data_IF_158396655056
#
_entry.id   IF_158396655056
#
_cell.length_a   1.000
_cell.length_b   1.000
_cell.length_c   1.000
_cell.angle_alpha   90.00
_cell.angle_beta   90.00
_cell.angle_gamma   90.00
#
_symmetry.space_group_name_H-M   'P 1'
#
loop_
_entity.id
_entity.type
_entity.pdbx_description
1 polymer ?
#
# COMPACT_ATOMS: atom_id res chain seq x y z
N UNK A 1 4.43 20.95 -6.88
CA UNK A 1 3.97 20.32 -8.18
C UNK A 1 4.04 20.89 -9.65
N UNK A 2 4.48 20.21 -10.52
CA UNK A 2 5.30 20.51 -11.92
C UNK A 2 4.32 20.10 -12.72
N UNK A 3 3.99 20.99 -13.97
CA UNK A 3 3.24 20.94 -15.64
C UNK A 3 4.30 19.28 -15.95
N UNK A 4 3.51 19.02 -17.34
CA UNK A 4 4.37 17.96 -18.33
C UNK A 4 5.29 18.34 -18.93
N UNK A 5 5.61 20.11 -18.53
CA UNK A 5 6.89 20.37 -19.34
C UNK A 5 8.10 21.22 -18.58
N UNK A 6 7.56 20.64 -17.08
CA UNK A 6 8.41 20.43 -15.66
C UNK A 6 8.39 22.40 -15.15
N UNK A 7 7.41 22.75 -15.38
CA UNK A 7 7.17 24.16 -15.16
C UNK A 7 6.57 24.00 -13.95
N UNK A 8 6.93 24.82 -12.34
CA UNK A 8 6.31 24.27 -11.03
C UNK A 8 4.91 25.06 -11.38
N UNK A 9 4.03 24.42 -10.98
CA UNK A 9 2.41 25.11 -11.03
C UNK A 9 2.73 26.37 -10.20
N UNK A 10 1.86 27.55 -10.60
CA UNK A 10 1.54 28.89 -9.36
C UNK A 10 0.99 27.77 -7.85
N UNK A 11 1.42 28.63 -7.39
CA UNK A 11 0.68 28.76 -5.99
C UNK A 11 1.71 27.16 -5.18
N UNK A 12 2.55 27.06 -5.81
CA UNK A 12 3.68 25.62 -5.29
C UNK A 12 4.90 26.34 -5.26
N UNK A 13 5.72 25.96 -4.41
CA UNK A 13 5.26 24.61 -3.28
C UNK A 13 4.99 25.10 -2.23
N UNK A 14 4.23 24.47 -1.45
CA UNK A 14 3.51 23.99 -0.30
C UNK A 14 3.98 23.53 0.99
N UNK A 15 3.50 24.01 1.93
CA UNK A 15 4.00 23.13 3.26
C UNK A 15 3.17 23.12 3.62
N UNK A 16 2.98 22.00 5.08
CA UNK A 16 1.73 21.97 5.54
C UNK A 16 1.16 22.59 6.23
N UNK A 17 0.03 23.19 6.61
CA UNK A 17 -0.67 24.66 7.31
C UNK A 17 -0.29 24.06 8.74
N UNK A 18 -0.29 25.23 9.29
CA UNK A 18 0.04 25.12 10.74
C UNK A 18 1.50 24.36 11.53
N UNK A 19 2.22 23.42 10.57
CA UNK A 19 3.00 22.57 10.99
C UNK A 19 4.45 22.57 9.71
N UNK A 20 5.41 22.45 10.48
CA UNK A 20 6.56 21.68 9.91
C UNK A 20 7.18 20.78 9.81
N UNK A 21 6.16 19.89 10.19
CA UNK A 21 6.30 18.56 10.12
C UNK A 21 6.77 17.79 8.79
N UNK A 22 7.05 17.12 8.51
CA UNK A 22 8.23 16.59 7.25
C UNK A 22 6.78 15.81 6.31
N UNK A 23 6.60 16.34 5.56
CA UNK A 23 5.47 15.32 4.26
C UNK A 23 6.14 14.53 3.67
N UNK A 24 5.54 12.84 4.03
CA UNK A 24 6.19 11.93 3.65
C UNK A 24 4.98 10.67 2.53
N UNK A 25 4.02 11.06 2.70
CA UNK A 25 3.10 10.68 2.06
C UNK A 25 2.65 11.98 0.75
N UNK A 26 2.26 11.39 -0.49
CA UNK A 26 1.59 12.06 -1.21
C UNK A 26 0.76 10.91 -2.50
N UNK A 27 -0.62 11.27 -2.13
CA UNK A 27 -1.29 10.59 -3.18
C UNK A 27 -2.56 11.89 -4.42
N UNK A 28 -2.90 11.67 -5.32
CA UNK A 28 -3.75 12.55 -6.10
C UNK A 28 -5.37 12.11 -6.27
N UNK A 29 -6.12 12.27 -6.20
CA UNK A 29 -7.30 12.16 -6.79
C UNK A 29 -8.65 13.24 -7.08
N UNK A 30 -9.82 13.43 -8.00
CA UNK A 30 -10.22 13.76 -7.76
C UNK A 30 -11.28 13.86 -7.38
N UNK A 31 -11.43 14.61 -6.07
CA UNK A 31 -12.49 15.13 -5.22
C UNK A 31 -13.83 14.93 -5.35
N UNK A 32 -13.89 15.82 -6.06
CA UNK A 32 -14.94 16.94 -6.18
C UNK A 32 -15.83 16.67 -8.02
N UNK A 33 -14.79 15.36 -8.46
CA UNK A 33 -15.68 15.48 -9.91
C UNK A 33 -15.36 16.70 -11.12
N UNK A 34 -14.81 17.17 -10.64
CA UNK A 34 -14.20 18.44 -11.70
C UNK A 34 -13.36 18.27 -12.95
N UNK A 35 -12.61 16.80 -12.96
CA UNK A 35 -11.71 16.42 -13.65
C UNK A 35 -10.28 16.64 -13.35
N UNK A 36 -10.11 17.64 -12.51
CA UNK A 36 -9.00 18.03 -11.63
C UNK A 36 -8.18 17.23 -10.31
N UNK A 37 -7.65 16.64 -10.94
CA UNK A 37 -6.75 15.79 -9.30
C UNK A 37 -6.23 16.81 -8.00
N UNK A 38 -6.75 16.84 -6.65
CA UNK A 38 -6.77 17.27 -5.41
C UNK A 38 -4.96 16.62 -5.41
N UNK A 39 -4.43 17.39 -4.68
CA UNK A 39 -3.04 17.05 -3.58
C UNK A 39 -3.28 16.27 -2.27
N UNK A 40 -3.50 15.02 -2.44
CA UNK A 40 -3.42 14.25 -0.86
C UNK A 40 -2.06 14.70 -0.32
N UNK A 41 -2.00 14.88 1.13
CA UNK A 41 -0.50 14.05 2.03
C UNK A 41 -1.10 13.95 3.26
N UNK A 42 0.14 13.32 3.69
CA UNK A 42 0.44 13.12 5.36
C UNK A 42 1.91 13.67 6.22
N UNK A 43 1.79 13.58 6.86
CA UNK A 43 3.00 14.82 7.66
C UNK A 43 3.70 13.51 8.84
N UNK A 44 4.71 13.54 9.13
CA UNK A 44 5.06 12.15 10.42
C UNK A 44 4.82 13.07 11.91
N UNK A 45 4.26 13.82 12.31
CA UNK A 45 3.76 14.14 13.76
C UNK A 45 2.43 14.16 14.14
N UNK A 46 2.48 14.39 15.06
CA UNK A 46 1.10 14.65 15.60
C UNK A 46 -0.22 15.48 15.46
N UNK A 47 -1.01 15.64 15.19
CA UNK A 47 -1.89 15.68 14.54
C UNK A 47 -1.95 17.48 14.21
N UNK A 48 -2.94 17.86 13.42
CA UNK A 48 -3.71 17.29 12.52
C UNK A 48 -3.14 16.75 11.33
N UNK A 49 -2.97 15.49 11.08
CA UNK A 49 -1.71 14.54 10.07
C UNK A 49 -2.01 14.31 8.77
N UNK A 50 -3.45 15.16 8.35
CA UNK A 50 -3.72 14.95 6.79
C UNK A 50 -4.07 15.87 6.13
N UNK A 51 -3.52 16.30 5.37
CA UNK A 51 -4.22 17.25 4.21
C UNK A 51 -4.40 17.32 3.02
N UNK A 52 -5.66 17.99 2.29
CA UNK A 52 -5.90 18.29 0.97
C UNK A 52 -5.72 19.57 0.47
N UNK A 53 -4.94 20.21 -0.86
CA UNK A 53 -5.03 21.22 -1.71
C UNK A 53 -5.71 20.89 -2.74
N UNK A 54 -6.44 21.97 -3.38
CA UNK A 54 -6.62 22.25 -4.59
C UNK A 54 -5.37 21.82 -5.38
N UNK A 55 -5.41 21.97 -6.86
CA UNK A 55 -4.00 21.79 -7.79
C UNK A 55 -3.53 23.33 -7.63
N UNK A 56 -3.89 24.21 -7.25
CA UNK A 56 -3.29 25.88 -7.22
C UNK A 56 -2.60 25.83 -5.82
N UNK A 57 -3.04 24.85 -5.06
CA UNK A 57 -1.91 25.01 -3.36
C UNK A 57 -3.18 25.66 -2.24
N UNK A 58 -4.67 25.89 -3.12
CA UNK A 58 -5.50 26.60 -1.77
C UNK A 58 -5.86 25.32 -0.99
N UNK A 59 -5.78 25.36 0.32
CA UNK A 59 -6.24 24.21 0.94
C UNK A 59 -7.63 24.38 0.66
N UNK A 60 -7.93 22.72 0.99
CA UNK A 60 -9.48 22.67 0.27
C UNK A 60 -10.29 22.72 2.12
N UNK A 61 -11.20 23.33 1.47
CA UNK A 61 -11.94 24.09 2.92
C UNK A 61 -12.67 22.26 3.54
N UNK A 62 -12.29 22.31 5.36
CA UNK A 62 -12.44 21.13 6.44
C UNK A 62 -11.34 20.75 6.49
N UNK A 63 -9.79 21.08 5.11
CA UNK A 63 -9.08 20.26 6.01
C UNK A 63 -8.04 21.60 6.74
N UNK A 64 -6.95 20.86 7.30
CA UNK A 64 -6.44 19.12 7.81
C UNK A 64 -7.54 18.49 8.68
N UNK A 65 -7.31 17.35 8.49
CA UNK A 65 -8.83 17.00 9.76
C UNK A 65 -8.25 16.47 10.73
N UNK A 66 -9.14 16.18 12.10
CA UNK A 66 -8.93 15.44 13.08
C UNK A 66 -8.82 17.13 13.92
N UNK A 67 -8.64 18.38 13.58
CA UNK A 67 -8.55 19.59 14.43
C UNK A 67 -10.07 19.74 14.89
N UNK A 68 -11.24 19.46 14.04
CA UNK A 68 -12.83 19.53 14.98
C UNK A 68 -13.79 18.49 15.15
N UNK A 69 -12.99 17.66 15.34
CA UNK A 69 -13.48 15.92 15.76
C UNK A 69 -12.56 15.28 17.16
N UNK A 70 -13.30 15.42 18.30
CA UNK A 70 -13.10 15.15 19.23
C UNK A 70 -13.03 13.98 20.03
N UNK A 71 -13.61 12.69 18.91
CA UNK A 71 -13.24 11.17 18.68
C UNK A 71 -12.40 10.67 17.93
N UNK A 72 -11.86 11.97 17.10
CA UNK A 72 -11.19 11.28 15.51
C UNK A 72 -9.91 11.20 15.94
N UNK A 73 -8.73 10.19 16.13
CA UNK A 73 -7.69 10.00 16.31
C UNK A 73 -6.77 9.95 14.86
N UNK A 74 -5.61 10.35 14.94
CA UNK A 74 -4.19 10.36 14.00
C UNK A 74 -3.28 10.37 15.25
N UNK A 75 -1.69 10.03 14.32
CA UNK A 75 -0.36 10.29 14.42
C UNK A 75 0.68 9.76 13.59
N UNK A 76 0.74 10.39 12.83
CA UNK A 76 1.82 10.92 12.22
C UNK A 76 1.88 9.72 10.97
N UNK A 77 2.28 9.92 9.83
CA UNK A 77 2.39 8.98 8.40
C UNK A 77 3.96 9.13 7.80
N UNK A 78 4.49 7.87 8.09
CA UNK A 78 5.75 7.53 8.07
C UNK A 78 6.32 6.82 6.35
N UNK A 79 5.35 6.66 5.40
CA UNK A 79 5.21 6.16 4.37
C UNK A 79 4.47 6.13 3.21
N UNK A 80 3.91 5.62 1.95
CA UNK A 80 2.98 6.32 1.37
C UNK A 80 1.92 5.78 1.81
N UNK A 81 1.26 6.20 3.33
CA UNK A 81 0.49 6.07 4.07
C UNK A 81 -0.99 6.62 3.41
N UNK A 82 -1.48 7.34 2.33
CA UNK A 82 -2.38 7.67 2.17
C UNK A 82 -2.92 7.21 0.74
N UNK A 83 -4.23 7.52 0.48
CA UNK A 83 -5.11 6.93 -0.89
C UNK A 83 -6.37 7.79 -0.79
N UNK A 84 -7.28 7.56 -1.93
CA UNK A 84 -8.29 7.54 -2.10
C UNK A 84 -9.15 6.57 -3.10
N UNK A 85 -10.50 6.43 -2.62
CA UNK A 85 -11.59 5.36 -3.24
C UNK A 85 -12.97 5.86 -3.38
N UNK A 86 -13.88 5.67 -4.15
CA UNK A 86 -15.50 5.88 -4.36
C UNK A 86 -15.64 4.46 -3.16
N UNK A 87 -15.82 5.09 -2.21
CA UNK A 87 -16.11 3.99 -0.62
C UNK A 87 -17.42 3.55 -0.68
N UNK A 88 -18.16 4.50 -0.96
CA UNK A 88 -19.71 4.28 -0.98
C UNK A 88 -20.65 4.78 -1.77
N UNK A 89 -20.06 4.56 -3.17
CA UNK A 89 -20.49 4.56 -4.63
C UNK A 89 -21.43 5.96 -5.14
N UNK A 90 -21.21 7.02 -4.55
CA UNK A 90 -21.84 8.20 -4.93
C UNK A 90 -20.99 8.95 -6.26
N UNK A 91 -19.70 8.26 -6.49
CA UNK A 91 -18.97 8.83 -7.57
C UNK A 91 -17.94 9.70 -7.29
N UNK A 92 -18.07 10.30 -5.54
CA UNK A 92 -16.65 11.08 -5.40
C UNK A 92 -16.05 10.33 -4.64
N UNK A 93 -14.68 10.45 -4.72
CA UNK A 93 -13.48 9.40 -3.65
C UNK A 93 -13.70 10.18 -2.41
N UNK A 94 -13.61 8.96 -1.15
CA UNK A 94 -12.97 9.24 -0.04
C UNK A 94 -11.91 9.13 0.15
N UNK A 95 -11.45 9.98 1.05
CA UNK A 95 -10.17 10.19 1.51
C UNK A 95 -9.14 9.18 2.62
N UNK A 96 -8.23 8.06 2.50
CA UNK A 96 -8.37 6.96 3.53
C UNK A 96 -6.75 7.26 3.74
N UNK A 97 -6.38 7.52 4.93
CA UNK A 97 -5.18 7.76 5.81
C UNK A 97 -4.59 6.63 6.73
N UNK A 98 -3.38 6.42 6.68
CA UNK A 98 -2.93 4.87 7.60
C UNK A 98 -2.12 5.72 8.69
N UNK A 99 -2.22 5.28 9.93
CA UNK A 99 -1.04 6.14 10.98
C UNK A 99 -0.20 5.44 11.83
N UNK A 100 0.40 5.75 12.46
CA UNK A 100 1.19 5.06 13.66
C UNK A 100 0.65 5.19 14.70
N UNK A 101 -0.10 4.19 14.93
CA UNK A 101 -1.79 4.21 16.20
C UNK A 101 -2.05 2.99 15.04
N UNK A 102 -3.19 2.53 15.97
CA UNK A 102 -4.03 1.19 15.91
C UNK A 102 -5.86 1.98 15.27
N UNK A 103 -5.49 2.71 14.83
CA UNK A 103 -6.47 3.98 13.90
C UNK A 103 -6.04 4.57 12.40
N UNK A 104 -7.48 4.26 11.94
CA UNK A 104 -7.03 4.54 10.37
C UNK A 104 -8.33 5.73 10.27
N UNK A 105 -7.40 6.52 9.20
CA UNK A 105 -8.73 7.93 8.92
C UNK A 105 -9.31 7.66 7.45
N UNK A 106 -10.40 7.88 7.63
CA UNK A 106 -11.29 7.89 6.51
C UNK A 106 -12.27 9.13 6.54
N UNK A 107 -12.19 9.99 5.47
CA UNK A 107 -13.18 11.16 5.38
C UNK A 107 -13.56 11.44 3.96
N UNK A 108 -14.85 12.08 3.90
CA UNK A 108 -15.30 12.62 2.73
C UNK A 108 -14.15 13.64 1.87
N UNK A 109 -14.31 14.24 0.46
CA UNK A 109 -12.98 14.72 0.07
C UNK A 109 -13.73 16.20 0.55
N UNK A 110 -14.56 16.71 1.07
CA UNK A 110 -14.67 17.87 2.11
C UNK A 110 -13.96 17.96 3.44
N UNK A 111 -13.55 16.70 3.82
CA UNK A 111 -12.79 16.66 4.77
C UNK A 111 -13.97 15.99 6.10
N UNK A 112 -15.18 15.95 6.25
CA UNK A 112 -16.14 15.25 7.23
C UNK A 112 -15.46 14.07 7.23
N UNK A 113 -15.88 13.40 8.61
CA UNK A 113 -15.58 12.32 9.02
C UNK A 113 -16.21 11.22 8.40
N UNK A 114 -15.74 9.96 7.69
CA UNK A 114 -16.79 9.15 7.27
C UNK A 114 -17.39 8.36 8.63
N UNK A 115 -18.53 7.68 8.72
CA UNK A 115 -19.15 7.12 9.71
C UNK A 115 -19.18 5.99 9.98
N UNK A 116 -18.39 5.27 10.76
CA UNK A 116 -18.70 3.81 11.14
C UNK A 116 -19.99 3.51 11.92
N UNK A 117 -19.90 1.98 11.25
CA UNK A 117 -20.70 1.23 11.92
C UNK A 117 -21.63 1.48 12.99
N UNK A 118 -23.01 1.35 13.35
CA UNK A 118 -23.59 1.41 14.79
C UNK A 118 -23.06 0.90 15.73
N UNK A 119 -22.43 -0.43 15.67
CA UNK A 119 -22.00 -1.49 16.47
C UNK A 119 -21.12 -0.98 17.10
N UNK A 120 -19.89 0.03 16.79
CA UNK A 120 -19.22 0.65 17.31
C UNK A 120 -19.02 1.27 18.35
N UNK A 121 -18.58 1.82 19.40
CA UNK A 121 -18.62 2.92 20.15
C UNK A 121 -18.32 4.05 20.43
N UNK A 122 -17.57 4.30 19.30
CA UNK A 122 -17.27 5.82 18.35
C UNK A 122 -18.34 5.83 16.86
N UNK A 123 -18.55 7.25 16.53
CA UNK A 123 -19.42 7.41 15.37
C UNK A 123 -18.72 7.36 14.24
N UNK A 124 -17.12 7.57 14.11
CA UNK A 124 -16.53 7.49 13.09
C UNK A 124 -15.43 6.71 12.88
N UNK A 125 -15.27 6.19 11.66
CA UNK A 125 -14.29 5.08 11.15
C UNK A 125 -12.67 5.30 12.01
N UNK A 126 -12.69 6.84 12.01
CA UNK A 126 -11.19 7.26 12.59
C UNK A 126 -11.40 6.97 14.06
N UNK A 127 -12.51 6.82 14.95
CA UNK A 127 -12.29 6.39 15.93
C UNK A 127 -12.27 4.90 16.46
N UNK A 128 -12.67 3.89 15.83
CA UNK A 128 -12.32 2.57 15.61
C UNK A 128 -10.87 1.82 15.80
N UNK A 129 -10.37 1.54 16.65
CA UNK A 129 -9.16 1.28 16.80
C UNK A 129 -9.57 -0.74 16.21
N UNK A 130 -7.86 -0.82 15.90
CA UNK A 130 -7.71 -2.23 15.24
C UNK A 130 -7.14 -3.41 16.17
N UNK A 131 -7.74 -3.61 17.35
CA UNK A 131 -7.64 -5.12 17.87
C UNK A 131 -8.59 -5.96 16.99
N UNK A 132 -7.23 -7.12 17.59
CA UNK A 132 -7.79 -8.48 16.80
C UNK A 132 -9.00 -8.92 17.07
N UNK A 133 -9.64 -9.06 18.48
CA UNK A 133 -10.64 -9.16 18.86
C UNK A 133 -11.65 -7.98 18.65
N UNK A 134 -12.48 -8.18 17.47
CA UNK A 134 -14.13 -7.23 17.14
C UNK A 134 -14.11 -6.95 18.45
N UNK A 135 -14.52 -7.78 19.60
CA UNK A 135 -14.99 -7.07 20.69
C UNK A 135 -14.45 -6.17 21.66
N UNK A 136 -13.31 -6.06 21.15
CA UNK A 136 -12.50 -5.07 21.88
C UNK A 136 -12.33 -3.01 20.63
N UNK A 137 -12.39 -4.16 19.35
CA UNK A 137 -12.62 -2.73 18.64
C UNK A 137 -14.09 -1.69 18.81
N UNK A 138 -15.58 -3.08 18.76
CA UNK A 138 -16.84 -2.61 19.45
C UNK A 138 -16.52 -1.81 20.16
N UNK A 139 -15.94 -2.19 21.07
CA UNK A 139 -15.56 -1.23 22.87
C UNK A 139 -15.32 -0.05 22.65
N UNK A 140 -14.24 0.51 21.81
CA UNK A 140 -13.12 1.59 21.04
C UNK A 140 -11.93 1.61 22.30
N UNK A 141 -11.96 0.37 23.12
CA UNK A 141 -10.63 0.30 24.13
C UNK A 141 -10.29 -1.44 24.30
N UNK A 142 -8.83 -1.68 24.65
CA UNK A 142 -8.38 -2.78 25.21
C UNK A 142 -7.44 -2.85 26.13
N UNK A 143 -7.51 -3.90 27.09
CA UNK A 143 -6.67 -3.66 28.30
C UNK A 143 -5.04 -4.26 27.36
N UNK A 144 -3.94 -3.34 27.95
CA UNK A 144 -2.64 -4.25 27.88
C UNK A 144 -2.24 -5.48 27.23
N UNK A 145 -1.43 -5.97 26.84
CA UNK A 145 -0.91 -7.23 26.15
C UNK A 145 -2.54 -7.67 24.83
N UNK A 146 -3.27 -7.25 24.89
CA UNK A 146 -4.27 -7.64 24.00
C UNK A 146 -3.42 -7.64 22.21
N UNK A 147 -3.47 -8.51 21.62
CA UNK A 147 -3.31 -8.11 19.58
C UNK A 147 -4.39 -7.07 19.42
N UNK A 148 -3.19 -5.89 18.62
CA UNK A 148 -3.77 -4.69 17.69
C UNK A 148 -2.43 -4.60 17.30
N UNK A 149 -3.23 -3.63 15.95
CA UNK A 149 -1.82 -3.29 14.98
C UNK A 149 -2.02 -1.81 14.85
N UNK A 150 -0.66 -1.46 14.22
CA UNK A 150 -0.70 -0.42 13.95
C UNK A 150 -0.34 -0.37 12.34
N UNK A 151 -0.21 1.23 11.89
CA UNK A 151 -0.04 0.98 10.47
C UNK A 151 0.67 2.00 9.98
N UNK A 152 1.72 2.05 10.58
CA UNK A 152 3.02 2.83 10.41
C UNK A 152 3.55 2.83 8.86
N UNK A 153 3.35 1.54 8.37
CA UNK A 153 4.31 1.53 6.70
C UNK A 153 3.08 1.03 6.12
N UNK A 154 1.87 1.26 6.22
CA UNK A 154 0.64 0.52 5.11
C UNK A 154 0.00 1.72 4.48
N UNK A 155 0.63 1.78 3.16
CA UNK A 155 -0.54 2.46 2.25
C UNK A 155 -1.64 1.54 2.19
N UNK A 156 -2.37 2.08 2.02
CA UNK A 156 -4.05 1.81 1.51
C UNK A 156 -4.07 1.08 0.37
N UNK A 157 -4.57 0.27 0.02
CA UNK A 157 -5.33 -0.17 -1.14
C UNK A 157 -6.50 -0.81 -1.25
N UNK A 158 -7.13 -0.68 -2.33
CA UNK A 158 -8.67 -0.47 -2.78
C UNK A 158 -8.79 -1.60 -3.79
N UNK A 159 -9.95 -2.18 -3.32
CA UNK A 159 -10.22 -3.27 -4.22
C UNK A 159 -11.63 -4.07 -3.26
N UNK A 160 -12.56 -4.82 -4.45
CA UNK A 160 -13.94 -5.19 -4.31
C UNK A 160 -13.55 -6.60 -3.70
N UNK A 161 -13.36 -7.13 -2.73
CA UNK A 161 -12.65 -8.37 -2.13
C UNK A 161 -14.04 -8.92 -1.88
N UNK A 162 -15.42 -8.20 -0.89
CA UNK A 162 -16.22 -9.66 -1.28
C UNK A 162 -17.20 -9.05 -2.26
N UNK A 163 -17.23 -8.51 -3.31
CA UNK A 163 -17.95 -8.96 -4.12
C UNK A 163 -19.26 -8.54 -4.55
N UNK A 164 -19.64 -6.93 -3.36
CA UNK A 164 -20.64 -6.24 -3.32
C UNK A 164 -20.46 -4.98 -4.57
N UNK A 165 -19.56 -4.73 -5.46
CA UNK A 165 -19.50 -3.86 -6.07
C UNK A 165 -18.82 -2.57 -5.65
N UNK A 166 -18.59 -2.07 -4.34
CA UNK A 166 -18.15 -1.22 -3.52
C UNK A 166 -16.21 -1.85 -3.69
N UNK A 167 -15.27 -0.94 -2.91
CA UNK A 167 -14.14 -1.58 -2.78
C UNK A 167 -13.99 -1.14 -1.21
N UNK A 168 -13.29 -2.57 -0.57
CA UNK A 168 -13.13 -2.66 0.76
C UNK A 168 -11.46 -1.87 0.86
N UNK A 169 -11.14 -1.61 2.35
CA UNK A 169 -9.81 -0.99 2.55
C UNK A 169 -9.08 -2.24 2.68
N UNK A 170 -8.22 -2.40 1.87
CA UNK A 170 -7.18 -3.44 2.09
C UNK A 170 -5.73 -2.69 2.69
N UNK A 171 -5.21 -4.06 4.07
CA UNK A 171 -4.22 -2.81 4.68
C UNK A 171 -2.61 -3.70 5.47
N UNK A 172 -1.88 -3.92 4.80
CA UNK A 172 -0.80 -4.92 5.76
C UNK A 172 -0.22 -3.91 6.50
N UNK A 173 -0.15 -4.31 7.89
CA UNK A 173 0.10 -3.76 9.42
C UNK A 173 1.55 -4.06 10.23
N UNK A 174 1.75 -3.40 10.49
CA UNK A 174 2.84 -4.03 12.04
C UNK A 174 1.97 -4.57 13.18
N UNK A 175 2.04 -6.19 13.40
CA UNK A 175 1.57 -6.51 14.32
C UNK A 175 2.22 -6.15 15.91
N UNK A 176 1.46 -5.70 16.45
CA UNK A 176 1.68 -5.59 18.00
C UNK A 176 1.09 -5.77 19.13
N UNK A 177 0.74 -5.68 20.11
CA UNK A 177 -0.06 -5.76 21.35
C UNK A 177 0.16 -4.54 22.06
N UNK A 178 -1.44 -4.05 22.47
CA UNK A 178 -1.56 -2.60 23.67
C UNK A 178 -0.23 -2.36 24.72
N UNK A 179 0.25 -1.37 24.69
CA UNK A 179 1.16 -1.23 25.79
C UNK A 179 2.71 -1.65 25.36
N UNK A 180 2.79 -2.26 24.47
CA UNK A 180 3.95 -3.36 23.87
C UNK A 180 4.31 -2.57 22.60
N UNK A 181 5.70 -2.22 22.08
CA UNK A 181 5.99 -1.93 20.78
C UNK A 181 7.25 -3.30 20.02
N UNK A 182 6.71 -4.28 20.38
CA UNK A 182 7.71 -5.63 19.59
C UNK A 182 6.59 -5.93 18.73
N UNK A 183 7.43 -5.76 17.36
CA UNK A 183 6.88 -6.14 16.05
C UNK A 183 6.44 -7.79 16.15
N UNK A 184 5.50 -7.78 16.39
CA UNK A 184 5.00 -9.98 15.97
C UNK A 184 5.19 -10.54 14.40
N UNK A 185 5.09 -9.55 13.59
CA UNK A 185 4.65 -9.67 11.96
C UNK A 185 4.21 -8.88 11.55
N UNK A 186 3.39 -9.03 10.24
CA UNK A 186 2.63 -8.22 9.75
C UNK A 186 0.84 -9.10 10.06
N UNK A 187 0.05 -7.97 9.83
CA UNK A 187 -1.20 -8.79 9.59
C UNK A 187 -1.80 -8.22 8.47
N UNK A 188 -2.37 -9.05 7.49
CA UNK A 188 -3.36 -8.18 6.49
C UNK A 188 -4.89 -8.30 7.43
N UNK A 189 -5.23 -6.88 6.44
CA UNK A 189 -6.54 -6.60 7.10
C UNK A 189 -7.34 -5.82 6.18
N UNK A 190 -8.61 -6.78 5.78
CA UNK A 190 -9.69 -5.97 5.08
C UNK A 190 -10.83 -5.03 5.41
N UNK A 191 -10.87 -4.39 5.26
CA UNK A 191 -12.36 -3.26 6.13
C UNK A 191 -13.16 -2.60 5.13
N UNK A 192 -14.26 -3.37 5.37
CA UNK A 192 -15.68 -2.12 4.82
C UNK A 192 -15.73 -0.63 5.16
N UNK A 193 -15.96 0.17 4.57
CA UNK A 193 -15.76 1.77 4.51
C UNK A 193 -16.63 2.31 6.07
N UNK A 194 -17.27 1.38 6.62
CA UNK A 194 -17.88 1.71 7.89
C UNK A 194 -16.98 1.20 9.12
N UNK A 195 -15.80 0.42 9.04
CA UNK A 195 -14.90 -0.22 9.49
C UNK A 195 -15.56 -1.48 10.24
N UNK A 196 -16.67 -2.35 9.68
CA UNK A 196 -17.02 -3.50 9.87
C UNK A 196 -16.30 -4.40 8.83
N UNK A 197 -15.77 -5.54 9.51
CA UNK A 197 -15.26 -6.73 8.76
C UNK A 197 -15.94 -7.95 8.01
N UNK A 198 -15.04 -7.94 6.79
CA UNK A 198 -15.69 -8.79 5.66
C UNK A 198 -15.31 -10.24 5.83
N UNK A 199 -16.25 -10.97 5.53
CA UNK A 199 -16.03 -12.60 5.80
C UNK A 199 -14.66 -13.19 5.28
N UNK A 200 -14.13 -13.78 6.15
CA UNK A 200 -12.85 -14.05 6.15
C UNK A 200 -11.44 -13.55 7.04
N UNK A 201 -12.24 -12.59 6.95
CA UNK A 201 -11.07 -11.28 7.64
C UNK A 201 -11.94 -10.61 8.89
N UNK A 202 -12.57 -11.61 9.70
CA UNK A 202 -13.18 -11.20 11.06
C UNK A 202 -12.25 -11.11 11.98
N UNK A 203 -10.78 -11.76 11.86
CA UNK A 203 -9.77 -11.29 12.52
C UNK A 203 -8.90 -11.36 11.43
N UNK A 204 -7.79 -10.32 11.47
CA UNK A 204 -6.68 -10.13 10.89
C UNK A 204 -5.81 -11.85 10.58
N UNK A 205 -5.37 -11.86 9.81
CA UNK A 205 -4.37 -12.73 8.73
C UNK A 205 -3.04 -12.54 8.93
N UNK A 206 -2.22 -12.97 10.28
CA UNK A 206 -0.83 -12.50 10.62
C UNK A 206 0.45 -13.40 9.79
N UNK A 207 1.23 -12.94 9.51
CA UNK A 207 2.84 -13.70 9.65
C UNK A 207 3.30 -14.20 10.59
N UNK A 208 4.50 -14.87 10.47
CA UNK A 208 5.34 -15.01 11.60
C UNK A 208 5.86 -14.00 12.12
N UNK A 209 7.35 -14.09 13.17
CA UNK A 209 7.85 -12.98 13.65
C UNK A 209 9.45 -12.59 12.56
N UNK A 210 9.32 -10.62 12.50
CA UNK A 210 10.74 -10.28 11.67
C UNK A 210 11.61 -11.00 11.72
N UNK A 211 12.40 -11.70 10.32
CA UNK A 211 13.76 -11.96 10.23
C UNK A 211 14.40 -10.53 10.67
N UNK A 212 14.53 -10.02 10.22
CA UNK A 212 15.12 -8.89 10.50
C UNK A 212 14.62 -7.57 11.01
N UNK A 213 15.05 -6.76 12.26
CA UNK A 213 14.48 -5.93 11.89
C UNK A 213 15.74 -4.82 12.55
N UNK A 214 16.98 -4.92 12.49
CA UNK A 214 18.24 -3.67 11.79
C UNK A 214 18.11 -2.99 10.62
N UNK A 215 18.92 -2.01 11.18
CA UNK A 215 19.25 -1.42 9.56
C UNK A 215 20.71 -1.19 9.74
N UNK A 216 20.98 -1.58 8.14
CA UNK A 216 22.23 -1.47 7.36
C UNK A 216 22.35 -0.78 6.16
N UNK A 217 23.44 -0.25 5.47
CA UNK A 217 23.86 0.05 4.28
C UNK A 217 22.78 0.85 3.67
N UNK A 218 21.87 0.94 4.46
CA UNK A 218 20.69 2.18 4.07
C UNK A 218 19.56 0.72 3.24
N UNK A 219 19.68 0.23 3.81
CA UNK A 219 18.36 -1.28 4.04
C UNK A 219 17.99 -1.54 4.86
N UNK A 220 16.65 -1.16 5.04
CA UNK A 220 15.78 -1.60 6.17
C UNK A 220 14.60 -2.92 6.07
N UNK A 221 13.90 -3.68 6.58
CA UNK A 221 13.04 -4.50 5.98
C UNK A 221 11.78 -3.11 6.10
N UNK A 222 10.84 -3.62 4.88
CA UNK A 222 9.93 -2.92 4.91
C UNK A 222 8.46 -3.56 4.43
N UNK A 223 7.50 -2.82 5.15
CA UNK A 223 6.24 -3.81 4.58
C UNK A 223 5.63 -2.80 3.71
N UNK A 224 5.68 -3.49 1.94
CA UNK A 224 5.07 -2.44 0.91
C UNK A 224 3.17 -2.63 0.66
N UNK A 225 3.11 -2.05 0.03
CA UNK A 225 1.52 -2.15 0.33
C UNK A 225 0.78 -3.64 -0.46
N UNK A 226 -0.40 -4.16 -0.22
CA UNK A 226 -0.67 -4.96 -0.79
C UNK A 226 -0.76 -5.19 -2.13
N UNK A 227 -0.54 -5.66 -2.98
CA UNK A 227 -0.93 -5.90 -4.41
C UNK A 227 -2.20 -6.89 -4.78
N UNK A 228 -3.15 -5.95 -5.58
CA UNK A 228 -4.22 -6.65 -5.58
C UNK A 228 -4.28 -7.32 -7.54
N UNK A 229 -4.70 -8.73 -8.24
CA UNK A 229 -4.62 -9.02 -9.69
C UNK A 229 -5.70 -10.53 -9.34
N UNK A 230 -5.99 -10.33 -10.60
CA UNK A 230 -7.22 -12.21 -11.19
C UNK A 230 -5.83 -12.80 -11.34
N UNK A 231 -5.71 -13.66 -10.00
CA UNK A 231 -5.14 -14.57 -9.88
C UNK A 231 -5.55 -16.16 -9.78
N UNK A 232 -6.59 -16.48 -9.94
CA UNK A 232 -7.54 -17.91 -9.36
C UNK A 232 -8.66 -17.85 -10.56
N UNK A 233 -8.88 -16.92 -11.56
CA UNK A 233 -9.94 -16.80 -12.79
C UNK A 233 -11.40 -16.75 -12.15
N UNK A 234 -11.74 -16.44 -10.75
CA UNK A 234 -12.96 -15.63 -10.06
C UNK A 234 -12.88 -14.50 -10.71
N UNK A 235 -14.20 -13.30 -9.86
CA UNK A 235 -14.36 -12.42 -9.73
C UNK A 235 -14.13 -11.15 -9.32
N UNK A 236 -13.36 -11.92 -8.19
CA UNK A 236 -12.87 -11.21 -7.11
C UNK A 236 -11.42 -10.98 -6.75
N UNK A 237 -10.49 -9.89 -6.46
CA UNK A 237 -9.35 -9.59 -6.60
C UNK A 237 -8.68 -11.22 -5.56
N UNK A 238 -7.41 -11.43 -5.79
CA UNK A 238 -6.14 -12.14 -4.81
C UNK A 238 -5.60 -10.85 -4.24
N UNK A 239 -5.41 -11.12 -3.21
CA UNK A 239 -4.07 -10.65 -2.51
C UNK A 239 -2.53 -10.88 -2.42
N UNK A 240 -1.93 -10.29 -2.77
CA UNK A 240 -0.32 -10.43 -2.68
C UNK A 240 0.39 -9.48 -1.68
N UNK A 241 1.08 -9.54 -0.75
CA UNK A 241 1.88 -9.45 0.57
C UNK A 241 3.43 -10.05 0.38
N UNK A 242 4.00 -9.38 0.81
CA UNK A 242 5.55 -9.80 1.22
C UNK A 242 5.57 -9.67 2.63
N UNK A 243 6.11 -10.75 3.33
CA UNK A 243 5.85 -10.19 5.13
C UNK A 243 7.49 -10.27 5.44
N UNK A 244 7.55 -10.08 7.10
CA UNK A 244 8.82 -10.00 7.38
C UNK A 244 9.46 -11.10 7.81
N UNK A 245 8.57 -12.13 7.37
CA UNK A 245 8.97 -13.39 7.69
C UNK A 245 10.17 -14.07 6.39
N UNK A 246 10.29 -13.73 5.70
CA UNK A 246 10.78 -14.29 4.37
C UNK A 246 10.22 -14.60 3.33
N UNK A 247 8.47 -14.55 3.82
CA UNK A 247 7.78 -14.92 2.37
C UNK A 247 7.09 -14.05 1.63
N UNK A 248 6.91 -14.63 0.66
CA UNK A 248 5.51 -13.50 -0.62
C UNK A 248 4.44 -14.66 -0.24
N UNK A 249 3.38 -14.07 -0.30
CA UNK A 249 1.96 -14.78 0.17
C UNK A 249 1.38 -14.10 -0.70
N UNK A 250 0.18 -14.92 -1.15
CA UNK A 250 -1.35 -14.96 -2.09
C UNK A 250 -2.14 -15.50 -0.90
N UNK A 251 -3.36 -14.93 -1.12
CA UNK A 251 -4.64 -14.91 -0.18
C UNK A 251 -5.45 -15.01 -1.25
N UNK A 252 -6.89 -15.56 -0.66
CA UNK A 252 -8.05 -15.60 -1.59
C UNK A 252 -8.86 -14.26 -1.11
N UNK A 253 -9.53 -13.62 -1.92
CA UNK A 253 -10.54 -12.93 -1.40
C UNK A 253 -11.68 -13.29 -0.08
N UNK A 254 -11.13 -15.05 0.18
CA UNK A 254 -12.01 -15.07 1.02
C UNK A 254 -10.79 -15.14 2.43
N UNK A 255 -9.74 -14.86 1.91
CA UNK A 255 -8.24 -14.59 3.39
C UNK A 255 -7.86 -16.35 3.37
N UNK A 256 -8.06 -17.21 2.51
CA UNK A 256 -7.47 -18.25 2.15
C UNK A 256 -6.27 -18.22 1.57
N UNK A 257 -5.40 -18.62 2.50
CA UNK A 257 -4.09 -18.96 1.66
C UNK A 257 -3.69 -20.21 0.63
N UNK A 258 -3.35 -19.20 -0.73
CA UNK A 258 -3.60 -19.97 -2.21
C UNK A 258 -2.08 -20.52 -2.24
N UNK A 259 -1.13 -19.80 -2.14
CA UNK A 259 0.41 -20.27 -2.25
C UNK A 259 1.31 -19.16 -1.06
N UNK A 260 2.77 -19.60 -0.99
CA UNK A 260 3.70 -18.63 -0.57
C UNK A 260 5.06 -19.15 -1.20
N UNK A 261 5.83 -18.48 -1.68
CA UNK A 261 7.23 -18.71 -2.03
C UNK A 261 8.10 -17.56 -0.82
N UNK A 262 9.05 -18.64 -1.07
CA UNK A 262 10.56 -18.15 0.10
C UNK A 262 11.39 -17.14 -0.46
N UNK A 263 11.71 -16.02 -0.05
CA UNK A 263 12.60 -15.21 -0.82
C UNK A 263 13.67 -14.90 0.44
N UNK A 264 13.49 -15.24 2.13
CA UNK A 264 14.90 -15.17 3.05
C UNK A 264 14.42 -16.22 4.15
N UNK A 265 15.26 -16.98 3.52
CA UNK A 265 15.11 -18.68 4.70
C UNK A 265 15.56 -18.21 6.18
N UNK A 266 16.58 -17.32 6.08
CA UNK A 266 17.22 -17.27 7.43
C UNK A 266 17.50 -15.80 8.04
N UNK A 267 16.85 -14.68 7.19
CA UNK A 267 17.75 -13.70 7.84
C UNK A 267 19.11 -13.31 7.83
N UNK A 268 19.47 -14.17 7.24
CA UNK A 268 21.53 -14.07 7.50
C UNK A 268 22.16 -14.03 6.06
N UNK A 269 22.55 -13.38 5.44
CA UNK A 269 22.12 -12.22 5.21
C UNK A 269 20.86 -11.81 5.22
N UNK A 270 20.21 -10.49 5.39
CA UNK A 270 19.10 -9.87 5.31
C UNK A 270 18.82 -9.97 3.42
N UNK A 271 17.65 -10.68 3.16
CA UNK A 271 17.04 -10.49 1.57
C UNK A 271 15.76 -10.07 2.41
N UNK A 272 15.34 -8.89 1.75
CA UNK A 272 13.71 -8.32 1.66
C UNK A 272 13.11 -8.65 0.63
N UNK A 273 11.87 -8.08 0.39
CA UNK A 273 11.27 -7.84 -1.08
C UNK A 273 10.69 -6.88 -1.15
N UNK A 274 10.54 -6.26 -2.49
CA UNK A 274 10.03 -4.92 -2.87
C UNK A 274 8.01 -5.52 -2.55
N UNK A 275 6.92 -4.36 -3.11
CA UNK A 275 5.84 -5.03 -3.13
C UNK A 275 6.04 -5.53 -5.02
N UNK A 276 4.39 -6.44 -5.09
CA UNK A 276 4.65 -7.14 -6.06
C UNK A 276 4.06 -6.03 -7.25
N UNK A 277 4.16 -6.28 -8.51
CA UNK A 277 3.56 -6.04 -9.91
C UNK A 277 2.93 -6.72 -10.09
N UNK A 278 1.36 -6.82 -10.54
CA UNK A 278 0.71 -7.96 -11.64
C UNK A 278 0.31 -7.65 -12.66
N UNK A 279 1.23 -8.26 -13.88
CA UNK A 279 0.87 -8.03 -15.73
C UNK A 279 0.97 -9.79 -16.10
N UNK A 280 0.34 -9.84 -17.20
CA UNK A 280 0.93 -11.19 -18.14
C UNK A 280 1.55 -10.95 -19.08
N UNK A 281 2.44 -11.78 -18.45
CA UNK A 281 4.23 -11.43 -19.66
C UNK A 281 4.12 -12.28 -20.31
N UNK A 282 3.16 -13.29 -20.58
CA UNK A 282 3.36 -14.53 -21.49
C UNK A 282 2.72 -14.50 -22.12
N UNK A 283 1.25 -13.94 -21.99
CA UNK A 283 0.11 -14.03 -23.03
C UNK A 283 -0.35 -14.98 -23.02
N UNK A 284 -0.82 -15.74 -21.97
CA UNK A 284 -1.97 -16.73 -21.64
C UNK A 284 -2.95 -16.49 -20.74
N UNK A 285 -3.09 -15.08 -20.74
CA UNK A 285 -4.14 -14.66 -20.50
C UNK A 285 -4.40 -14.67 -18.96
N UNK A 286 -3.17 -15.72 -18.08
CA UNK A 286 -2.90 -15.53 -16.69
C UNK A 286 -2.02 -14.34 -16.28
N UNK A 287 -2.09 -13.83 -15.17
CA UNK A 287 -1.35 -12.73 -14.98
C UNK A 287 -0.22 -13.46 -13.87
N UNK A 288 1.36 -12.81 -14.32
CA UNK A 288 2.22 -13.20 -12.82
C UNK A 288 2.53 -12.55 -12.37
N UNK A 289 3.14 -12.68 -11.22
CA UNK A 289 3.64 -12.14 -9.80
C UNK A 289 5.12 -11.62 -9.96
N UNK A 290 5.05 -10.26 -9.86
CA UNK A 290 6.54 -9.48 -10.41
C UNK A 290 6.79 -9.33 -9.06
N UNK A 291 8.36 -9.47 -8.57
CA UNK A 291 8.72 -8.57 -7.41
C UNK A 291 10.42 -8.75 -7.82
N UNK A 292 11.01 -7.91 -6.97
CA UNK A 292 12.42 -7.83 -6.59
C UNK A 292 13.30 -7.86 -5.44
N UNK A 293 14.29 -8.78 -5.19
CA UNK A 293 14.37 -9.05 -3.78
C UNK A 293 16.01 -8.00 -3.59
N UNK A 294 15.79 -7.52 -2.40
CA UNK A 294 16.78 -6.49 -2.07
C UNK A 294 17.79 -7.48 -0.65
N UNK A 295 19.31 -6.91 -0.70
CA UNK A 295 20.25 -7.23 0.44
C UNK A 295 20.95 -6.84 1.39
N UNK A 296 21.84 -6.90 2.29
CA UNK A 296 22.49 -6.23 3.08
C UNK A 296 23.57 -6.56 2.25
N UNK A 297 24.06 -7.77 2.08
CA UNK A 297 25.06 -8.19 1.03
C UNK A 297 24.73 -8.16 -0.13
N UNK A 298 25.58 -7.82 -1.47
CA UNK A 298 25.89 -7.50 -2.94
C UNK A 298 25.76 -8.76 -3.32
N UNK A 299 25.32 -8.78 -4.16
CA UNK A 299 25.03 -9.88 -5.70
C UNK A 299 24.34 -11.26 -5.38
N UNK A 300 23.34 -11.00 -4.36
CA UNK A 300 22.38 -12.56 -3.69
C UNK A 300 21.04 -11.94 -4.24
N UNK A 301 20.65 -10.76 -4.64
CA UNK A 301 19.01 -10.34 -5.32
C UNK A 301 18.92 -10.41 -6.62
N UNK A 302 17.25 -10.87 -6.93
CA UNK A 302 17.18 -11.48 -7.82
C UNK A 302 15.55 -10.81 -8.24
N UNK A 303 15.47 -10.65 -9.87
CA UNK A 303 14.10 -10.36 -10.27
C UNK A 303 13.82 -11.18 -10.09
N UNK A 304 12.28 -11.82 -9.73
CA UNK A 304 11.51 -13.01 -8.90
C UNK A 304 10.06 -13.04 -9.95
N UNK A 305 9.53 -14.02 -11.17
CA UNK A 305 8.57 -13.75 -11.39
C UNK A 305 8.00 -15.48 -11.38
N UNK A 306 6.78 -15.25 -10.32
CA UNK A 306 6.07 -16.36 -10.27
C UNK A 306 4.74 -16.15 -11.26
N UNK A 307 4.46 -17.36 -11.24
CA UNK A 307 2.86 -17.92 -12.38
C UNK A 307 1.84 -17.75 -10.61
N UNK A 308 0.41 -17.42 -11.72
CA UNK A 308 -0.52 -17.01 -10.75
C UNK A 308 -0.50 -18.16 -9.82
N UNK A 309 -0.52 -19.43 -9.76
CA UNK A 309 -0.46 -20.49 -9.07
C UNK A 309 1.36 -20.46 -7.98
N UNK A 310 1.77 -19.14 -8.18
CA UNK A 310 3.17 -19.37 -6.88
C UNK A 310 3.85 -20.11 -7.75
N UNK A 311 4.06 -20.88 -8.56
CA UNK A 311 5.62 -21.45 -9.43
C UNK A 311 6.24 -20.19 -10.26
N UNK A 312 7.93 -21.04 -9.71
CA UNK A 312 8.82 -20.01 -10.08
C UNK A 312 8.82 -20.45 -11.43
N UNK A 313 8.73 -18.85 -12.39
CA UNK A 313 9.01 -18.97 -13.59
C UNK A 313 10.08 -18.78 -13.98
N UNK A 314 10.99 -17.37 -13.45
CA UNK A 314 11.96 -17.06 -13.67
C UNK A 314 12.54 -16.23 -12.01
N UNK A 315 13.98 -16.54 -12.35
CA UNK A 315 14.98 -16.08 -10.81
C UNK A 315 15.63 -15.16 -11.68
N UNK A 316 16.24 -14.34 -11.56
CA UNK A 316 17.23 -13.38 -12.55
C UNK A 316 17.89 -12.76 -11.81
N UNK A 317 19.31 -12.99 -11.16
CA UNK A 317 20.00 -12.25 -10.24
C UNK A 317 20.14 -10.35 -11.29
N UNK A 318 19.81 -9.91 -10.01
CA UNK A 318 20.16 -8.23 -10.07
C UNK A 318 21.04 -8.00 -9.24
N UNK A 319 21.78 -6.68 -9.64
CA UNK A 319 23.13 -6.25 -9.64
C UNK A 319 23.32 -5.47 -8.51
N UNK A 320 24.57 -5.95 -7.67
CA UNK A 320 24.27 -5.43 -6.37
C UNK A 320 23.36 -5.81 -5.48
N UNK A 321 23.09 -4.99 -5.05
CA UNK A 321 22.24 -5.29 -3.32
C UNK A 321 20.84 -4.93 -4.10
N UNK A 322 19.77 -5.06 -5.33
CA UNK A 322 19.26 -5.42 -5.54
C UNK A 322 18.51 -3.83 -5.66
N UNK A 323 16.98 -4.13 -5.46
CA UNK A 323 15.87 -3.27 -5.80
C UNK A 323 14.62 -3.20 -4.89
N UNK A 324 14.76 -2.06 -3.79
CA UNK A 324 13.59 -1.80 -2.58
C UNK A 324 12.17 -1.32 -3.06
N UNK A 325 12.21 -1.10 -4.57
CA UNK A 325 10.75 -0.23 -4.82
C UNK A 325 10.46 -1.88 -5.85
N UNK A 326 8.98 -1.14 -6.05
CA UNK A 326 7.98 -2.67 -6.83
C UNK A 326 8.38 -2.02 -8.17
N UNK A 327 8.74 -3.01 -8.95
CA UNK A 327 8.83 -3.20 -10.61
C UNK A 327 8.30 -2.67 -11.32
N UNK A 328 8.56 -1.65 -12.34
CA UNK A 328 7.22 -1.09 -13.59
C UNK A 328 7.81 -2.40 -14.49
N UNK A 329 5.91 -2.19 -15.06
CA UNK A 329 5.86 -3.44 -16.04
C UNK A 329 4.96 -2.19 -16.91
N UNK A 330 5.87 -1.90 -18.14
CA UNK A 330 5.51 -0.84 -19.32
C UNK A 330 6.06 -0.89 -20.64
N UNK A 331 5.66 -0.53 -21.22
CA UNK A 331 6.28 -0.33 -22.65
C UNK A 331 7.18 0.91 -22.70
N UNK A 332 8.48 1.33 -22.94
CA UNK A 332 9.16 2.09 -22.71
C UNK A 332 9.87 2.63 -23.62
N UNK A 333 9.74 2.02 -24.71
CA UNK A 333 10.56 1.93 -25.61
C UNK A 333 9.40 1.99 -27.13
N UNK A 334 8.45 1.87 -27.25
CA UNK A 334 7.38 1.98 -28.10
C UNK A 334 7.55 1.15 -28.83
N UNK A 335 7.34 -0.15 -28.64
CA UNK A 335 7.68 -1.13 -29.93
C UNK A 335 6.35 -2.11 -29.61
N UNK A 336 5.68 -1.81 -28.89
CA UNK A 336 4.68 -2.61 -28.31
C UNK A 336 4.55 -4.04 -27.69
N UNK A 337 5.94 -4.24 -26.84
CA UNK A 337 5.88 -5.22 -26.12
C UNK A 337 6.48 -4.65 -24.52
N UNK A 338 6.48 -5.13 -23.59
CA UNK A 338 6.93 -4.67 -21.98
C UNK A 338 7.84 -4.77 -21.31
N UNK A 339 8.24 -4.15 -21.29
CA UNK A 339 9.78 -4.21 -19.94
C UNK A 339 9.49 -4.01 -18.59
N UNK A 340 10.30 -4.74 -18.16
CA UNK A 340 10.16 -4.35 -15.89
C UNK A 340 11.31 -3.60 -16.30
N UNK A 341 11.43 -2.65 -15.18
CA UNK A 341 12.34 -1.27 -15.23
C UNK A 341 12.48 -1.29 -13.69
N UNK A 342 13.44 -1.70 -13.29
CA UNK A 342 14.13 -1.71 -11.62
C UNK A 342 15.03 -0.70 -11.36
N UNK A 343 14.81 -0.08 -10.03
CA UNK A 343 15.90 1.24 -9.61
C UNK A 343 16.57 0.71 -8.79
N UNK A 344 17.76 0.09 -9.63
CA UNK A 344 18.49 -0.29 -8.12
C UNK A 344 18.99 0.46 -6.97
N UNK A 345 19.38 -0.15 -5.95
CA UNK A 345 19.76 0.58 -4.95
C UNK A 345 21.28 1.03 -4.99
N UNK A 346 21.70 0.20 -5.60
CA UNK A 346 24.04 0.53 -6.21
C UNK A 346 23.64 0.99 -7.71
N UNK A 347 24.33 1.48 -7.50
CA UNK A 347 25.03 2.69 -9.17
C UNK A 347 25.73 1.20 -9.67
N UNK A 348 25.47 1.41 -11.62
CA UNK A 348 26.08 0.43 -12.09
C UNK A 348 26.77 1.54 -12.89
N UNK A 349 28.01 1.62 -12.90
CA UNK A 349 28.90 2.02 -13.70
C UNK A 349 29.18 3.59 -13.89
N UNK A 350 29.13 3.96 -12.13
CA UNK A 350 29.25 5.27 -12.29
C UNK A 350 28.85 5.83 -11.44
N UNK A 351 28.61 7.17 -10.83
CA UNK A 351 27.87 8.02 -9.69
C UNK A 351 26.37 7.95 -10.31
N UNK A 352 26.12 7.43 -11.19
CA UNK A 352 24.32 8.23 -12.20
C UNK A 352 23.51 7.14 -11.88
N UNK A 353 23.27 6.65 -10.78
CA UNK A 353 22.23 5.77 -10.49
C UNK A 353 22.36 4.25 -10.73
N UNK A 354 21.54 3.21 -11.05
CA UNK A 354 21.46 1.89 -11.28
C UNK A 354 20.36 1.48 -12.08
N UNK A 355 19.84 1.68 -13.15
CA UNK A 355 18.25 1.14 -13.36
C UNK A 355 18.77 0.12 -14.32
N UNK A 356 17.82 -1.10 -14.54
CA UNK A 356 18.05 -2.25 -15.21
C UNK A 356 16.51 -2.43 -15.94
N UNK A 357 16.45 -2.48 -16.97
CA UNK A 357 15.07 -2.70 -18.27
C UNK A 357 15.39 -3.53 -18.43
N UNK A 358 14.43 -4.93 -18.29
CA UNK A 358 14.04 -6.14 -19.00
C UNK A 358 12.97 -6.13 -20.07
N UNK A 359 13.36 -6.17 -21.42
CA UNK A 359 12.13 -6.80 -22.57
C UNK A 359 11.96 -7.72 -22.61
N UNK A 360 10.64 -8.16 -22.37
CA UNK A 360 9.91 -9.33 -22.38
C UNK A 360 8.98 -9.39 -23.53
N UNK A 361 9.47 -9.69 -24.65
CA UNK A 361 8.91 -9.91 -26.19
C UNK A 361 7.65 -10.00 -26.23
N UNK A 362 7.31 -11.41 -25.49
CA UNK A 362 6.03 -12.04 -25.27
C UNK A 362 4.83 -11.28 -24.49
N UNK A 363 5.41 -10.16 -23.23
CA UNK A 363 4.24 -9.63 -23.11
C UNK A 363 3.70 -8.52 -24.16
N UNK A 364 2.35 -8.24 -23.61
CA UNK A 364 1.32 -7.28 -24.74
C UNK A 364 1.02 -6.35 -23.25
N UNK A 365 0.51 -5.20 -23.41
CA UNK A 365 -0.52 -4.42 -22.78
C UNK A 365 -1.60 -4.92 -22.50
N UNK A 366 -2.58 -5.90 -22.70
CA UNK A 366 -3.73 -5.89 -23.06
C UNK A 366 -3.98 -6.86 -21.49
N UNK A 367 -2.98 -7.03 -20.39
CA UNK A 367 -3.64 -7.41 -18.67
C UNK A 367 -2.40 -7.05 -18.04
N UNK A 368 -2.78 -5.96 -17.42
CA UNK A 368 -1.85 -5.67 -16.74
C UNK A 368 -2.47 -4.80 -15.43
N UNK A 369 -3.22 -5.53 -14.47
CA UNK A 369 -4.09 -5.29 -13.00
C UNK A 369 -3.08 -4.72 -12.31
N UNK A 370 -1.67 -4.69 -12.38
CA UNK A 370 -0.98 -4.21 -10.86
C UNK A 370 0.34 -3.56 -11.52
N UNK A 371 0.53 -2.94 -12.66
CA UNK A 371 1.67 -3.29 -13.43
C UNK A 371 3.24 -1.85 -12.63
N UNK A 372 2.38 -0.94 -11.76
CA UNK A 372 3.49 -0.57 -10.71
C UNK A 372 3.32 -0.69 -9.37
N UNK A 373 3.95 -0.07 -8.12
CA UNK A 373 3.62 -0.02 -7.10
C UNK A 373 2.22 0.56 -6.13
N UNK A 374 1.85 1.05 -7.10
CA UNK A 374 0.47 1.94 -6.66
C UNK A 374 -0.66 1.18 -7.66
N UNK A 375 -0.53 0.38 -8.60
CA UNK A 375 -1.48 0.00 -9.13
C UNK A 375 -1.81 0.57 -10.88
N UNK A 376 -2.68 2.12 -10.05
CA UNK A 376 -3.36 3.07 -10.65
C UNK A 376 -2.71 4.20 -9.63
N UNK A 377 -3.33 5.19 -10.14
CA UNK A 377 -3.30 6.50 -9.34
C UNK A 377 -4.32 6.52 -7.72
N UNK A 378 -5.49 5.69 -8.01
CA UNK A 378 -6.11 5.58 -6.71
C UNK A 378 -5.83 4.04 -6.12
N UNK A 379 -5.13 3.32 -6.57
CA UNK A 379 -4.63 2.40 -6.06
C UNK A 379 -5.40 0.95 -5.82
N UNK A 380 -6.15 0.82 -6.93
CA UNK A 380 -7.35 -0.57 -6.82
C UNK A 380 -6.94 -1.15 -8.22
N UNK A 381 -5.77 -1.34 -8.83
CA UNK A 381 -5.37 -1.94 -9.60
C UNK A 381 -6.65 -1.83 -10.88
N UNK A 382 -7.55 -1.07 -10.74
CA UNK A 382 -8.38 -1.20 -12.28
C UNK A 382 -8.19 -0.14 -13.40
N UNK A 383 -8.13 -0.44 -14.67
CA UNK A 383 -7.84 0.61 -15.66
C UNK A 383 -8.71 1.65 -15.88
N UNK A 384 -8.37 2.44 -15.87
CA UNK A 384 -9.13 3.87 -15.81
C UNK A 384 -9.71 3.92 -17.42
N UNK A 385 -10.63 3.80 -18.02
CA UNK A 385 -11.44 4.23 -19.39
C UNK A 385 -11.34 5.39 -18.75
#
# INVERSE_FOLDING_TARGET
VYDHRGFMLHGWPRSFPGSDGEIRSLAAADLNGDGVMEILAQKTSDGPVTVVWLIDGTVVPGWPQVEDCEECNDYGGYNQNIGAADLDGDGHPEVVSTYDICHIGIFYGNGSPFPANEQFSGPWASSVPSFHDISLAIQGWGPDMNDRDEFTDSPPTFGDIDGDGLPEVVLYSDHERAGEYVNLGNCLWVFNPDMTRPAGFETPICSGPPLFTSYENNIVQVAPSPALGQLSGDDRPEIVVPSYDGLMRCYSPDGALLWSYTFDPSGNPFIGASGAAIADLNGDGSAEVIFVTYSTAEDISHLVVLSAQGTVLYEIPVAGRGDMSVPTVADVDGDGALEIVLSLKDTLGGGDGGVQIFDVSTAQPNCMPWPTGRGNYLRSGRGGN
#
